data_IF_443884923634
#
_entry.id   IF_443884923634
#
_cell.length_a   1.000
_cell.length_b   1.000
_cell.length_c   1.000
_cell.angle_alpha   90.00
_cell.angle_beta   90.00
_cell.angle_gamma   90.00
#
_symmetry.space_group_name_H-M   'P 1'
#
loop_
_entity.id
_entity.type
_entity.pdbx_description
1 polymer ?
#
# COMPACT_ATOMS: atom_id res chain seq x y z
N UNK A 1 -20.46 -13.74 -32.78
CA UNK A 1 -19.48 -12.72 -32.56
C UNK A 1 -18.83 -12.20 -31.26
N UNK A 2 -18.12 -12.57 -30.63
CA UNK A 2 -17.72 -12.03 -29.35
C UNK A 2 -17.25 -10.63 -30.14
N UNK A 3 -17.70 -9.55 -30.19
CA UNK A 3 -17.12 -7.95 -29.73
C UNK A 3 -16.26 -8.01 -28.46
N UNK A 4 -14.72 -7.82 -29.17
CA UNK A 4 -13.63 -7.47 -28.01
C UNK A 4 -14.09 -6.38 -27.78
N UNK A 5 -13.85 -6.17 -26.31
CA UNK A 5 -14.07 -5.09 -25.31
C UNK A 5 -12.82 -4.32 -26.16
N UNK A 6 -12.68 -3.34 -26.18
CA UNK A 6 -11.73 -1.95 -26.64
C UNK A 6 -10.56 -1.99 -25.03
N UNK A 7 -9.53 -3.04 -25.29
CA UNK A 7 -8.35 -2.58 -24.48
C UNK A 7 -8.57 -1.61 -23.60
N UNK A 8 -8.75 -0.23 -23.95
CA UNK A 8 -8.64 0.47 -22.28
C UNK A 8 -9.93 0.79 -21.97
N UNK A 9 -10.82 0.06 -21.90
CA UNK A 9 -11.86 0.13 -21.17
C UNK A 9 -11.56 -1.19 -20.33
N UNK A 10 -11.45 -2.23 -20.33
CA UNK A 10 -11.26 -3.67 -20.11
C UNK A 10 -9.91 -3.19 -18.72
N UNK A 11 -8.81 -2.25 -19.10
CA UNK A 11 -7.79 -1.99 -18.23
C UNK A 11 -8.50 -0.71 -16.76
N UNK A 12 -9.62 0.46 -17.35
CA UNK A 12 -9.71 1.14 -17.28
C UNK A 12 -10.75 0.73 -15.73
N UNK A 13 -11.61 -0.43 -16.01
CA UNK A 13 -12.13 -1.08 -14.98
C UNK A 13 -11.38 -2.20 -13.98
N UNK A 14 -9.98 -2.82 -14.47
CA UNK A 14 -9.02 -3.66 -13.91
C UNK A 14 -8.59 -2.45 -12.80
N UNK A 15 -8.41 -1.38 -13.22
CA UNK A 15 -7.91 0.00 -12.29
C UNK A 15 -8.91 0.74 -11.53
N UNK A 16 -10.28 0.34 -11.43
CA UNK A 16 -11.05 0.84 -10.84
C UNK A 16 -11.61 0.23 -9.50
N UNK A 17 -11.57 -1.60 -10.27
CA UNK A 17 -11.49 -1.99 -9.27
C UNK A 17 -10.73 -2.28 -8.32
N UNK A 18 -9.32 -1.99 -8.46
CA UNK A 18 -7.62 -2.39 -8.02
C UNK A 18 -7.96 -1.01 -6.65
N UNK A 19 -8.15 0.05 -7.35
CA UNK A 19 -8.62 1.55 -6.90
C UNK A 19 -9.75 1.26 -5.50
N UNK A 20 -10.94 0.52 -5.78
CA UNK A 20 -11.87 0.75 -5.01
C UNK A 20 -11.48 -0.52 -3.82
N UNK A 21 -10.57 -1.35 -4.07
CA UNK A 21 -10.08 -2.41 -3.10
C UNK A 21 -9.27 -1.87 -1.95
N UNK A 22 -8.12 -0.97 -3.06
CA UNK A 22 -7.22 -0.33 -1.99
C UNK A 22 -7.76 0.76 -0.65
N UNK A 23 -8.56 1.58 -1.77
CA UNK A 23 -9.09 2.71 -0.85
C UNK A 23 -10.12 2.35 0.22
N UNK A 24 -10.95 1.11 -0.05
CA UNK A 24 -11.86 0.34 0.95
C UNK A 24 -11.10 -0.11 2.24
N UNK A 25 -9.68 -0.67 1.85
CA UNK A 25 -9.41 -2.09 3.09
C UNK A 25 -8.00 -1.15 3.98
N UNK A 26 -7.38 -0.41 3.25
CA UNK A 26 -5.57 0.17 3.64
C UNK A 26 -6.44 1.78 4.11
N UNK A 27 -7.38 2.42 3.65
CA UNK A 27 -7.43 3.84 3.71
C UNK A 27 -7.96 4.11 5.45
N UNK A 28 -7.22 4.66 6.47
CA UNK A 28 -7.57 5.39 7.42
C UNK A 28 -7.10 4.07 8.45
N UNK A 29 -6.50 3.32 7.93
CA UNK A 29 -6.10 1.77 8.64
C UNK A 29 -5.00 2.12 9.78
N UNK A 30 -4.45 1.38 10.58
CA UNK A 30 -3.21 1.40 11.30
C UNK A 30 -2.38 0.14 10.36
N UNK A 31 -1.33 0.29 10.44
CA UNK A 31 -0.72 -0.53 9.66
C UNK A 31 0.77 -0.67 9.87
N UNK A 32 1.71 -1.70 9.89
CA UNK A 32 3.40 -2.15 9.57
C UNK A 32 3.55 -1.72 8.34
N UNK A 33 4.55 -0.36 8.10
CA UNK A 33 5.36 0.04 6.90
C UNK A 33 6.65 -0.72 7.56
N UNK A 34 7.37 -1.64 6.15
CA UNK A 34 8.15 -2.09 6.02
C UNK A 34 9.16 -1.71 4.95
N UNK A 35 10.78 -1.15 4.94
CA UNK A 35 11.85 -1.12 4.10
C UNK A 35 13.03 -1.27 4.37
N UNK A 36 13.44 -2.35 3.69
CA UNK A 36 14.69 -3.47 4.23
C UNK A 36 14.31 -3.24 5.70
N UNK A 37 15.53 -3.00 6.50
CA UNK A 37 15.63 -3.33 7.95
C UNK A 37 14.89 -2.13 8.95
N UNK A 38 13.82 -1.38 7.75
CA UNK A 38 13.22 -0.68 8.95
C UNK A 38 11.58 -1.38 8.93
N UNK A 39 11.31 -0.66 10.25
CA UNK A 39 9.80 -1.10 10.45
C UNK A 39 8.99 -0.28 11.07
N UNK A 40 8.01 0.15 10.87
CA UNK A 40 7.09 1.15 11.97
C UNK A 40 5.70 1.01 11.94
N UNK A 41 5.23 1.19 12.93
CA UNK A 41 3.39 1.52 13.52
C UNK A 41 3.10 2.85 12.70
N UNK A 42 1.76 2.81 11.96
CA UNK A 42 1.41 3.84 11.99
C UNK A 42 0.31 4.43 10.93
N UNK A 43 -0.96 5.34 11.19
CA UNK A 43 -2.02 5.23 10.57
C UNK A 43 -1.67 5.53 8.52
N UNK A 44 -2.56 5.30 7.65
CA UNK A 44 -2.04 5.32 6.50
C UNK A 44 -2.92 6.36 5.81
N UNK A 45 -2.66 6.99 4.99
CA UNK A 45 -4.01 7.85 4.17
C UNK A 45 -3.63 7.76 3.03
N UNK A 46 -4.70 7.31 2.17
CA UNK A 46 -4.51 6.70 0.65
C UNK A 46 -5.52 8.20 -0.32
N UNK A 47 -4.60 8.53 -1.47
CA UNK A 47 -4.57 9.18 -2.83
C UNK A 47 -4.88 8.34 -3.83
N UNK A 48 -5.30 8.53 -4.48
CA UNK A 48 -5.00 7.73 -5.84
C UNK A 48 -5.16 8.89 -7.08
N UNK A 49 -4.56 8.38 -8.15
CA UNK A 49 -5.16 9.05 -9.27
C UNK A 49 -5.01 8.73 -10.76
N UNK A 50 -4.83 9.24 -11.72
CA UNK A 50 -4.44 8.39 -13.04
C UNK A 50 -2.93 7.87 -12.98
N UNK A 51 -1.82 8.66 -12.70
CA UNK A 51 -0.54 7.88 -11.87
C UNK A 51 -0.60 6.48 -11.50
N UNK A 52 -0.90 6.80 -10.06
CA UNK A 52 -1.25 5.83 -8.98
C UNK A 52 -1.71 5.89 -8.05
N UNK A 53 -1.00 5.18 -6.60
CA UNK A 53 -1.38 5.39 -5.17
C UNK A 53 -0.39 5.99 -4.51
N UNK A 54 -0.61 7.11 -4.17
CA UNK A 54 0.11 7.79 -3.05
C UNK A 54 -0.65 7.67 -1.79
N UNK A 55 0.53 7.36 -0.85
CA UNK A 55 0.28 6.99 0.59
C UNK A 55 1.34 7.50 1.28
N UNK A 56 0.29 8.09 2.16
CA UNK A 56 1.10 9.18 3.79
C UNK A 56 0.90 8.57 4.73
N UNK A 57 1.89 8.12 5.97
CA UNK A 57 1.62 7.32 7.04
C UNK A 57 1.91 8.36 7.97
N UNK A 58 1.18 8.61 9.17
CA UNK A 58 1.26 9.23 9.91
C UNK A 58 1.58 8.16 11.54
N UNK A 59 3.28 8.07 11.29
CA UNK A 59 3.69 7.26 12.62
C UNK A 59 4.03 6.93 13.90
N UNK A 60 4.29 6.77 14.72
CA UNK A 60 3.63 6.62 16.39
C UNK A 60 5.04 7.73 16.78
N UNK A 61 6.27 6.72 16.78
CA UNK A 61 7.44 7.13 16.88
C UNK A 61 8.49 7.86 16.07
N UNK A 62 8.26 7.93 14.38
CA UNK A 62 8.54 8.70 13.48
C UNK A 62 8.24 9.64 12.93
N UNK A 63 9.44 10.35 11.96
CA UNK A 63 8.40 11.64 10.84
C UNK A 63 7.19 10.84 9.84
N UNK A 64 6.21 11.54 9.92
CA UNK A 64 5.27 10.82 8.83
C UNK A 64 6.22 10.42 7.41
N UNK A 65 5.78 9.27 6.69
CA UNK A 65 6.38 9.31 5.71
C UNK A 65 5.25 9.03 4.48
N UNK A 66 5.80 9.51 3.31
CA UNK A 66 5.50 9.30 2.17
C UNK A 66 5.54 8.37 1.05
N UNK A 67 4.83 7.45 0.55
CA UNK A 67 5.19 6.42 -0.70
C UNK A 67 4.44 6.82 -1.78
N UNK A 68 4.50 5.86 -2.84
CA UNK A 68 3.91 6.00 -3.86
C UNK A 68 3.94 5.21 -4.91
N UNK A 69 3.25 4.14 -5.75
CA UNK A 69 3.40 2.95 -6.42
C UNK A 69 2.79 3.52 -7.62
N UNK A 70 2.88 3.17 -8.96
CA UNK A 70 2.47 3.17 -10.29
C UNK A 70 1.20 1.90 -10.12
N UNK A 71 0.13 2.09 -11.04
CA UNK A 71 -0.83 0.92 -11.31
C UNK A 71 -0.36 -0.29 -11.87
N UNK A 72 0.46 -0.12 -12.49
CA UNK A 72 1.56 -1.48 -13.29
C UNK A 72 2.58 -2.06 -12.55
N UNK A 73 2.69 -1.33 -11.19
CA UNK A 73 3.48 -1.97 -9.71
C UNK A 73 2.95 -2.28 -9.01
N UNK A 74 1.81 -1.81 -8.84
CA UNK A 74 1.05 -1.65 -7.00
C UNK A 74 0.64 -3.23 -7.02
N UNK A 75 0.89 -3.48 -5.77
CA UNK A 75 0.41 -4.60 -5.18
C UNK A 75 -0.06 -4.53 -3.93
N UNK A 76 -2.19 -4.94 -4.36
CA UNK A 76 -2.69 -4.97 -3.08
C UNK A 76 -3.48 -6.54 -2.72
N UNK A 77 -3.01 -6.94 -2.22
CA UNK A 77 -3.87 -8.26 -0.94
C UNK A 77 -4.90 -8.21 -0.71
N UNK A 78 -5.35 -9.07 0.00
CA UNK A 78 -5.86 -9.28 1.50
C UNK A 78 -5.86 -7.55 2.69
N UNK A 79 -4.91 -7.79 2.81
CA UNK A 79 -3.79 -7.84 4.31
C UNK A 79 -2.61 -7.00 4.19
N UNK A 80 -2.16 -6.76 2.76
CA UNK A 80 -0.95 -6.64 1.94
C UNK A 80 -1.07 -5.23 0.82
N UNK A 81 -0.61 -4.42 1.31
CA UNK A 81 0.07 -3.23 -0.03
C UNK A 81 1.45 -2.79 0.02
N UNK A 82 1.93 -3.20 -1.41
CA UNK A 82 3.07 -2.83 -1.61
C UNK A 82 3.74 -1.94 -3.03
N UNK A 83 4.41 -2.07 -3.53
CA UNK A 83 4.90 -1.60 -5.02
C UNK A 83 6.04 -2.26 -5.02
N UNK A 84 5.71 -3.20 -6.59
CA UNK A 84 7.19 -3.65 -6.73
C UNK A 84 7.88 -3.17 -7.14
N UNK A 85 9.52 -2.97 -7.04
CA UNK A 85 10.77 -2.55 -7.35
C UNK A 85 11.18 -1.50 -6.62
N UNK A 86 9.98 -0.83 -4.99
CA UNK A 86 10.15 0.83 -4.72
C UNK A 86 10.71 -0.31 -3.36
N UNK A 87 10.74 -1.85 -2.73
CA UNK A 87 10.66 -2.30 -1.68
C UNK A 87 10.04 -1.47 -0.52
N UNK A 88 9.32 -0.77 -0.65
CA UNK A 88 8.54 -0.78 0.67
C UNK A 88 7.06 -1.70 0.88
N UNK A 89 6.42 -1.76 2.35
CA UNK A 89 5.07 -2.66 2.33
C UNK A 89 4.23 -2.13 3.32
N UNK A 90 3.02 -2.49 3.28
CA UNK A 90 2.50 -2.12 4.52
C UNK A 90 1.82 -3.23 4.64
N UNK A 91 1.61 -3.67 5.71
CA UNK A 91 1.27 -5.42 6.17
C UNK A 91 -0.23 -4.85 7.70
N UNK A 92 -0.91 -5.62 7.87
CA UNK A 92 -1.68 -5.43 9.29
C UNK A 92 -1.11 -6.20 10.13
N UNK A 93 -0.07 -7.46 9.88
CA UNK A 93 0.74 -7.80 11.21
C UNK A 93 1.79 -7.09 11.19
N UNK A 94 2.46 -7.54 12.17
CA UNK A 94 3.89 -6.51 11.89
C UNK A 94 5.37 -8.02 11.41
N UNK A 95 5.73 -7.91 10.64
CA UNK A 95 6.05 -8.78 9.40
C UNK A 95 7.66 -9.64 10.23
N UNK A 96 8.24 -8.04 11.31
CA UNK A 96 9.52 -8.82 11.84
C UNK A 96 9.40 -8.29 13.76
N UNK A 97 8.58 -9.14 14.17
CA UNK A 97 8.40 -8.44 15.51
C UNK A 97 9.24 -8.85 16.81
N UNK A 98 10.68 -9.64 16.18
CA UNK A 98 11.43 -9.84 16.85
C UNK A 98 12.55 -8.84 16.45
N UNK A 99 12.26 -7.66 15.95
CA UNK A 99 13.08 -6.59 15.72
C UNK A 99 12.34 -5.62 16.17
N UNK A 100 11.41 -5.71 17.22
CA UNK A 100 11.13 -4.68 18.15
C UNK A 100 11.72 -4.82 19.50
N UNK A 101 12.19 -5.95 19.94
CA UNK A 101 12.99 -6.47 21.13
C UNK A 101 14.06 -5.37 20.96
N UNK A 102 13.95 -4.63 21.62
CA UNK A 102 14.54 -4.25 22.97
C UNK A 102 14.51 -2.47 23.56
N UNK A 103 13.28 -2.37 23.84
CA UNK A 103 13.08 -1.41 24.93
C UNK A 103 12.88 -1.68 26.23
N UNK A 104 14.13 -2.16 27.06
CA UNK A 104 14.02 -2.28 28.66
C UNK A 104 13.38 -1.50 28.99
N UNK A 105 12.56 -1.34 29.79
CA UNK A 105 11.92 -0.38 30.64
C UNK A 105 12.30 -0.44 31.67
#
# INVERSE_FOLDING_TARGET
>A
MHKEEPLKEKLKRIREKLEHHIISIFDGKEMWYQEKKKQFRGTVNITTDEWGVSVRMDCDRHRPISLSGRWDVILAYSDHLGAQYAGWSLDFECPYPEWEEKIDV
#
